data_IF_212997551145
#
_entry.id   IF_212997551145
#
_cell.length_a   1.000
_cell.length_b   1.000
_cell.length_c   1.000
_cell.angle_alpha   90.00
_cell.angle_beta   90.00
_cell.angle_gamma   90.00
#
_symmetry.space_group_name_H-M   'P 1'
#
loop_
_entity.id
_entity.type
_entity.pdbx_description
1 polymer ?
#
# COMPACT_ATOMS: atom_id res chain seq x y z
N UNK A 1 -3.22 3.22 -73.57
CA UNK A 1 -3.14 1.84 -72.54
C UNK A 1 -3.26 1.69 -71.15
N UNK A 2 -4.86 1.00 -70.69
CA UNK A 2 -5.10 0.30 -69.72
C UNK A 2 -5.45 1.82 -68.99
N UNK A 3 -6.84 2.23 -68.89
CA UNK A 3 -7.27 2.62 -67.42
C UNK A 3 -7.60 1.72 -66.54
N UNK A 4 -7.81 1.81 -65.44
CA UNK A 4 -9.40 1.61 -64.62
C UNK A 4 -9.53 2.38 -63.48
N UNK A 5 -10.86 2.85 -63.73
CA UNK A 5 -11.60 3.84 -62.75
C UNK A 5 -12.48 2.58 -62.36
N UNK A 6 -13.49 3.35 -60.92
CA UNK A 6 -14.18 2.88 -59.82
C UNK A 6 -15.54 2.63 -59.27
N UNK A 7 -15.93 1.97 -58.29
CA UNK A 7 -17.21 1.47 -57.91
C UNK A 7 -18.51 1.33 -58.07
N UNK A 8 -19.45 0.81 -57.56
CA UNK A 8 -20.53 1.14 -56.82
C UNK A 8 -20.82 0.19 -55.74
N UNK A 9 -21.55 0.52 -55.04
CA UNK A 9 -23.49 0.92 -54.76
C UNK A 9 -23.87 -0.25 -54.95
N UNK A 10 -25.22 -0.73 -54.20
CA UNK A 10 -25.77 -0.73 -53.31
C UNK A 10 -27.31 -1.58 -53.18
N UNK A 11 -27.52 -2.17 -52.10
CA UNK A 11 -29.25 -1.93 -51.76
C UNK A 11 -29.80 -3.32 -51.92
N UNK A 12 -30.63 -3.76 -50.41
CA UNK A 12 -31.51 -4.45 -50.02
C UNK A 12 -32.48 -5.66 -50.82
N UNK A 13 -33.15 -6.47 -50.29
CA UNK A 13 -33.93 -8.08 -50.29
C UNK A 13 -34.58 -7.99 -49.14
N UNK A 14 -36.26 -7.62 -48.67
CA UNK A 14 -37.03 -7.71 -48.07
C UNK A 14 -37.73 -9.44 -48.01
N UNK A 15 -38.70 -10.40 -47.26
CA UNK A 15 -39.22 -11.28 -46.85
C UNK A 15 -38.71 -12.69 -47.36
N UNK A 16 -38.97 -13.25 -47.13
CA UNK A 16 -40.46 -14.10 -46.14
C UNK A 16 -40.68 -15.10 -45.12
N UNK A 17 -41.20 -15.51 -44.20
CA UNK A 17 -41.53 -16.24 -43.33
C UNK A 17 -41.88 -17.79 -43.79
N UNK A 18 -41.23 -18.54 -42.95
CA UNK A 18 -42.49 -19.80 -42.45
C UNK A 18 -41.44 -20.75 -41.56
N UNK A 19 -42.15 -21.10 -40.50
CA UNK A 19 -42.04 -22.04 -39.50
C UNK A 19 -41.32 -23.14 -39.53
N UNK A 20 -41.31 -23.81 -37.99
CA UNK A 20 -41.10 -25.39 -37.70
C UNK A 20 -39.56 -25.83 -37.55
N UNK A 21 -39.02 -25.86 -36.20
CA UNK A 21 -39.24 -26.70 -35.30
C UNK A 21 -38.11 -26.62 -33.96
N UNK A 22 -38.85 -26.18 -32.87
CA UNK A 22 -38.28 -26.14 -31.40
C UNK A 22 -37.34 -27.41 -31.30
N UNK A 23 -35.90 -26.74 -30.84
CA UNK A 23 -35.02 -27.83 -29.93
C UNK A 23 -35.02 -27.51 -28.65
N UNK A 24 -35.20 -28.59 -28.08
CA UNK A 24 -34.95 -28.12 -26.19
C UNK A 24 -34.30 -29.10 -26.04
N UNK A 25 -32.96 -28.43 -25.00
CA UNK A 25 -31.89 -29.74 -24.56
C UNK A 25 -32.12 -30.41 -23.87
N UNK A 26 -31.87 -31.41 -22.83
CA UNK A 26 -32.44 -32.45 -22.16
C UNK A 26 -31.91 -31.66 -20.73
N UNK A 27 -32.69 -32.13 -19.90
CA UNK A 27 -32.53 -31.71 -18.42
C UNK A 27 -32.32 -32.69 -17.57
N UNK A 28 -30.78 -33.28 -17.24
CA UNK A 28 -30.94 -34.30 -16.24
C UNK A 28 -31.50 -34.29 -15.09
N UNK A 29 -31.97 -35.47 -14.82
CA UNK A 29 -33.12 -35.74 -13.44
C UNK A 29 -32.55 -35.99 -12.23
N UNK A 30 -32.51 -35.99 -10.93
CA UNK A 30 -31.57 -35.99 -9.79
C UNK A 30 -31.16 -37.37 -9.39
N UNK A 31 -29.73 -37.84 -9.45
CA UNK A 31 -29.13 -38.97 -9.27
C UNK A 31 -29.20 -39.27 -7.77
N UNK A 32 -29.97 -39.69 -6.93
CA UNK A 32 -30.28 -39.76 -5.38
C UNK A 32 -29.22 -41.12 -5.21
N UNK A 33 -27.98 -40.78 -4.57
CA UNK A 33 -26.94 -41.94 -4.67
C UNK A 33 -27.42 -42.58 -2.94
N UNK A 34 -27.77 -43.53 -3.03
CA UNK A 34 -27.93 -44.18 -1.65
C UNK A 34 -27.02 -44.93 -1.46
N UNK A 35 -26.40 -44.38 -0.17
CA UNK A 35 -24.71 -45.12 0.37
C UNK A 35 -25.66 -45.96 1.17
N UNK A 36 -24.54 -47.59 0.98
CA UNK A 36 -25.13 -48.42 2.28
C UNK A 36 -23.77 -48.44 2.65
N UNK A 37 -23.57 -48.61 4.48
CA UNK A 37 -22.60 -48.87 4.87
C UNK A 37 -22.16 -50.29 4.73
N UNK A 38 -20.90 -51.06 4.60
CA UNK A 38 -20.32 -52.37 4.27
C UNK A 38 -20.50 -52.62 6.15
N UNK A 39 -21.01 -53.70 5.90
CA UNK A 39 -20.92 -54.80 7.15
C UNK A 39 -19.75 -55.02 7.70
N UNK A 40 -19.85 -55.03 9.08
CA UNK A 40 -18.26 -55.22 9.99
C UNK A 40 -18.69 -56.64 10.04
N UNK A 41 -17.44 -57.08 9.47
CA UNK A 41 -16.84 -58.71 10.17
C UNK A 41 -15.42 -58.32 11.10
N UNK A 42 -15.70 -58.78 12.49
CA UNK A 42 -14.91 -58.64 13.58
C UNK A 42 -13.41 -59.52 13.35
N UNK A 43 -12.38 -59.70 13.33
CA UNK A 43 -11.21 -60.37 13.28
C UNK A 43 -10.59 -59.57 14.14
N UNK A 44 -10.87 -60.21 15.92
CA UNK A 44 -9.41 -59.66 16.70
C UNK A 44 -8.48 -59.95 16.15
N UNK A 45 -7.35 -59.23 16.20
CA UNK A 45 -5.86 -58.93 16.10
C UNK A 45 -5.22 -57.98 16.95
N UNK A 46 -4.58 -58.55 18.15
CA UNK A 46 -3.67 -57.60 19.27
C UNK A 46 -2.36 -57.55 18.37
N UNK A 47 -1.93 -56.71 18.39
CA UNK A 47 -0.56 -56.32 18.41
C UNK A 47 -0.21 -55.32 17.79
N UNK A 48 0.40 -54.35 18.33
CA UNK A 48 1.33 -52.83 17.84
C UNK A 48 0.79 -51.78 18.29
N UNK A 49 0.85 -50.78 19.01
CA UNK A 49 0.67 -49.27 18.40
C UNK A 49 1.71 -48.75 17.49
N UNK A 50 1.11 -48.57 16.52
CA UNK A 50 2.07 -47.97 15.70
C UNK A 50 2.17 -46.41 16.27
N UNK A 51 3.28 -46.03 16.64
CA UNK A 51 3.40 -45.17 16.65
C UNK A 51 4.23 -44.22 16.23
N UNK A 52 3.59 -44.13 14.42
CA UNK A 52 4.59 -43.79 13.70
C UNK A 52 3.08 -42.69 12.64
N UNK A 53 2.01 -42.44 13.23
CA UNK A 53 1.63 -41.31 12.98
C UNK A 53 2.49 -39.95 13.08
N UNK A 54 2.74 -39.07 12.46
CA UNK A 54 3.02 -37.80 12.71
C UNK A 54 1.73 -36.90 13.57
N UNK A 55 2.10 -36.38 14.56
CA UNK A 55 1.21 -35.72 15.20
C UNK A 55 0.15 -34.32 14.15
N UNK A 56 -0.46 -34.24 14.32
CA UNK A 56 -1.22 -33.58 13.03
C UNK A 56 -0.38 -32.01 13.68
N UNK A 57 0.19 -31.57 12.75
CA UNK A 57 0.77 -30.62 12.69
C UNK A 57 -0.03 -29.39 13.19
N UNK A 58 0.24 -28.88 14.35
CA UNK A 58 -0.65 -27.68 15.22
C UNK A 58 -0.57 -26.25 14.62
N UNK A 59 -1.57 -26.14 13.48
CA UNK A 59 -2.02 -25.16 12.50
C UNK A 59 -1.87 -24.22 13.68
N UNK A 60 -0.86 -23.31 13.24
CA UNK A 60 -0.39 -22.25 13.62
C UNK A 60 -1.40 -20.50 13.16
N UNK A 61 -2.30 -20.27 14.60
CA UNK A 61 -3.64 -19.14 14.19
C UNK A 61 -2.41 -17.81 14.47
N UNK A 62 -3.07 -16.72 13.84
CA UNK A 62 -2.09 -15.39 13.55
C UNK A 62 -3.15 -14.42 13.41
N UNK A 63 -3.82 -13.62 14.43
CA UNK A 63 -4.24 -12.65 14.19
C UNK A 63 -4.07 -11.43 13.09
N UNK A 64 -4.90 -10.83 12.29
CA UNK A 64 -4.58 -10.46 11.24
C UNK A 64 -5.87 -9.18 11.04
N UNK A 65 -5.65 -7.89 10.67
CA UNK A 65 -6.57 -7.04 10.61
C UNK A 65 -5.93 -6.71 8.79
N UNK A 66 -7.04 -5.78 8.21
CA UNK A 66 -6.26 -4.87 7.03
C UNK A 66 -6.82 -3.09 7.66
N UNK A 67 -6.18 -2.39 7.61
CA UNK A 67 -6.29 -0.85 7.95
C UNK A 67 -6.00 -0.08 6.92
N UNK A 68 -6.78 0.84 6.70
CA UNK A 68 -6.96 2.24 5.75
C UNK A 68 -5.73 3.07 6.75
N UNK A 69 -4.76 3.23 6.13
CA UNK A 69 -4.17 4.58 6.65
C UNK A 69 -4.34 6.05 6.12
N UNK A 70 -4.16 6.80 6.79
CA UNK A 70 -4.28 8.16 6.26
C UNK A 70 -5.72 8.94 5.86
N UNK A 71 -6.94 7.80 5.54
CA UNK A 71 -7.76 8.38 5.53
C UNK A 71 -8.95 8.31 6.99
N UNK A 72 -10.09 8.37 6.61
CA UNK A 72 -11.36 8.78 7.30
C UNK A 72 -12.25 7.43 6.82
N UNK A 73 -12.51 7.64 5.85
CA UNK A 73 -13.07 6.74 4.65
C UNK A 73 -12.43 5.40 4.53
N UNK A 74 -13.39 4.38 4.36
CA UNK A 74 -13.11 2.77 4.07
C UNK A 74 -12.80 2.95 2.52
N UNK A 75 -11.62 2.33 1.98
CA UNK A 75 -11.26 2.14 0.78
C UNK A 75 -10.41 2.88 0.16
N UNK A 76 -10.10 4.27 1.08
CA UNK A 76 -9.34 5.48 0.50
C UNK A 76 -7.92 5.45 1.58
N UNK A 77 -7.14 6.38 1.38
CA UNK A 77 -5.77 5.80 2.20
C UNK A 77 -5.28 5.18 1.66
N UNK A 78 -4.25 4.39 2.21
CA UNK A 78 -3.39 3.34 2.12
C UNK A 78 -3.71 1.94 2.67
N UNK A 79 -3.78 0.80 2.25
CA UNK A 79 -4.02 -0.23 3.38
C UNK A 79 -2.77 -0.93 3.34
N UNK A 80 -2.92 -1.04 4.50
CA UNK A 80 -1.66 -2.38 4.93
C UNK A 80 -2.61 -3.41 6.21
N UNK A 81 -1.52 -4.82 5.57
CA UNK A 81 -1.98 -5.69 6.45
C UNK A 81 -1.58 -5.51 8.00
N UNK A 82 -1.71 -6.09 9.34
CA UNK A 82 -0.98 -6.04 10.37
C UNK A 82 -1.24 -7.18 11.06
N UNK A 83 -0.08 -8.02 11.27
CA UNK A 83 0.04 -9.57 11.68
C UNK A 83 0.17 -9.15 13.34
N UNK A 84 -0.36 -9.61 14.31
CA UNK A 84 -0.21 -10.00 15.55
C UNK A 84 0.51 -11.40 15.72
N UNK A 85 1.99 -11.14 16.39
CA UNK A 85 2.50 -12.39 16.66
C UNK A 85 3.33 -12.67 17.79
N UNK A 86 2.45 -13.45 18.50
CA UNK A 86 2.60 -14.74 19.66
C UNK A 86 3.85 -14.99 20.11
N UNK A 87 4.27 -15.52 18.89
CA UNK A 87 5.48 -16.20 18.85
C UNK A 87 6.36 -15.49 17.86
N UNK A 88 7.70 -16.37 17.68
CA UNK A 88 8.54 -15.44 16.76
C UNK A 88 7.86 -16.73 15.60
N UNK A 89 7.79 -15.83 13.82
CA UNK A 89 8.04 -16.73 13.01
C UNK A 89 9.44 -16.87 12.27
N UNK A 90 9.17 -17.74 11.70
CA UNK A 90 10.57 -18.58 10.58
C UNK A 90 10.64 -17.01 9.81
N UNK A 91 11.87 -17.06 9.31
CA UNK A 91 12.29 -15.44 8.21
C UNK A 91 12.03 -15.43 7.10
N UNK A 92 11.16 -16.93 6.64
CA UNK A 92 11.11 -17.32 5.16
C UNK A 92 9.57 -16.78 5.31
N UNK A 93 8.48 -17.20 6.25
CA UNK A 93 7.07 -17.13 6.51
C UNK A 93 6.49 -15.69 6.27
N UNK A 94 7.12 -14.80 7.15
CA UNK A 94 7.20 -13.31 6.63
C UNK A 94 7.10 -13.03 5.34
N UNK A 95 8.06 -13.38 4.69
CA UNK A 95 7.83 -12.79 2.94
C UNK A 95 6.90 -13.58 1.92
N UNK A 96 6.57 -14.51 2.54
CA UNK A 96 5.63 -16.03 2.13
C UNK A 96 4.08 -15.18 2.18
N UNK A 97 3.97 -14.75 3.60
CA UNK A 97 2.57 -14.27 4.00
C UNK A 97 2.21 -12.82 3.41
N UNK A 98 3.19 -12.29 3.71
CA UNK A 98 2.99 -10.81 2.44
C UNK A 98 2.79 -10.96 1.29
N UNK A 99 3.10 -11.82 0.83
CA UNK A 99 3.56 -12.18 -1.09
C UNK A 99 1.87 -12.50 -1.10
N UNK A 100 1.42 -13.43 -0.43
CA UNK A 100 0.03 -13.88 -0.21
C UNK A 100 -1.27 -12.42 -0.16
N UNK A 101 -0.55 -11.71 0.81
CA UNK A 101 -2.05 -10.92 1.42
C UNK A 101 -1.96 -9.71 -0.39
N UNK A 102 -0.78 -9.31 -0.60
CA UNK A 102 -0.68 -8.31 -1.95
C UNK A 102 -1.14 -7.47 -1.77
N UNK A 103 -1.26 -6.65 -0.45
CA UNK A 103 -0.98 -5.30 -0.21
C UNK A 103 -0.13 -4.49 -0.53
N UNK A 104 0.44 -3.43 -0.07
CA UNK A 104 1.60 -2.50 -0.34
C UNK A 104 2.23 -3.10 0.58
N UNK A 105 2.10 -2.99 1.99
CA UNK A 105 2.77 -3.82 2.99
C UNK A 105 1.84 -4.68 3.52
N UNK A 106 2.69 -5.54 4.58
CA UNK A 106 2.42 -6.50 5.82
C UNK A 106 3.20 -6.04 6.86
N UNK A 107 2.57 -5.67 7.73
CA UNK A 107 3.26 -5.07 8.92
C UNK A 107 3.18 -6.74 9.75
N UNK A 108 3.92 -6.78 10.84
CA UNK A 108 4.32 -8.05 11.78
C UNK A 108 4.55 -6.96 13.00
N UNK A 109 4.01 -6.81 14.02
CA UNK A 109 3.76 -6.62 15.13
C UNK A 109 4.43 -7.48 16.45
N UNK A 110 5.23 -7.81 17.01
CA UNK A 110 6.24 -8.51 18.19
C UNK A 110 6.11 -8.20 18.94
N UNK A 111 6.02 -9.32 20.31
CA UNK A 111 6.44 -8.54 21.57
C UNK A 111 7.60 -8.89 21.88
N UNK A 112 8.38 -7.65 22.78
CA UNK A 112 9.50 -7.68 22.62
C UNK A 112 10.13 -9.15 23.83
N UNK A 113 9.26 -9.15 25.07
CA UNK A 113 9.64 -9.49 26.37
C UNK A 113 8.28 -10.94 26.27
N UNK A 114 8.19 -11.60 27.09
CA UNK A 114 7.44 -12.93 27.58
C UNK A 114 5.98 -12.25 28.29
N UNK A 115 6.29 -11.29 29.11
CA UNK A 115 5.39 -10.59 30.05
C UNK A 115 4.96 -9.62 28.97
N UNK A 116 5.14 -9.10 27.67
CA UNK A 116 4.86 -8.12 27.07
C UNK A 116 3.38 -8.49 26.95
N UNK A 117 2.23 -7.54 26.67
CA UNK A 117 0.99 -7.83 25.83
C UNK A 117 0.71 -6.49 24.85
N UNK A 118 -0.17 -6.79 23.94
CA UNK A 118 -0.77 -6.06 23.26
C UNK A 118 -1.83 -4.68 23.44
N UNK A 119 -2.41 -4.69 24.80
CA UNK A 119 -3.45 -4.02 25.56
C UNK A 119 -2.77 -2.94 26.31
N UNK A 120 -1.30 -3.20 27.10
CA UNK A 120 -0.89 -2.63 27.95
C UNK A 120 0.66 -2.10 27.89
N UNK A 121 1.24 -3.25 27.15
CA UNK A 121 2.57 -2.52 27.27
C UNK A 121 2.87 -1.40 25.82
N UNK A 122 4.00 -0.79 25.77
CA UNK A 122 4.14 0.39 24.87
C UNK A 122 5.17 0.40 24.07
N UNK A 123 6.19 -0.91 24.20
CA UNK A 123 6.85 -1.15 23.20
C UNK A 123 6.92 -2.86 22.61
N UNK A 124 7.07 -2.42 21.34
CA UNK A 124 6.73 -3.39 20.26
C UNK A 124 7.95 -3.89 19.58
N UNK A 125 8.14 -4.88 18.83
CA UNK A 125 8.98 -5.53 17.40
C UNK A 125 8.22 -4.51 16.44
N UNK A 126 8.64 -4.06 15.35
CA UNK A 126 8.11 -4.16 14.10
C UNK A 126 8.89 -4.40 12.87
N UNK A 127 8.73 -4.83 12.28
CA UNK A 127 8.86 -5.26 10.42
C UNK A 127 8.00 -4.60 9.67
N UNK A 128 8.16 -4.76 8.40
CA UNK A 128 7.32 -4.16 7.38
C UNK A 128 7.77 -5.16 5.71
N UNK A 129 6.70 -5.86 5.24
CA UNK A 129 7.34 -6.53 4.01
C UNK A 129 6.46 -6.15 2.89
N UNK A 130 6.62 -6.32 1.96
CA UNK A 130 6.24 -5.51 0.46
C UNK A 130 5.88 -7.36 0.14
N UNK A 131 4.99 -7.62 -1.06
CA UNK A 131 4.80 -8.63 -1.58
C UNK A 131 6.35 -9.37 -2.48
N UNK A 132 7.71 -8.79 -2.66
CA UNK A 132 8.83 -8.71 -2.73
C UNK A 132 9.99 -8.87 -2.51
N UNK A 133 9.88 -7.85 -0.82
CA UNK A 133 11.15 -7.76 0.15
C UNK A 133 10.81 -7.58 1.48
N UNK A 134 11.51 -7.02 2.81
CA UNK A 134 11.58 -6.41 3.73
C UNK A 134 11.83 -5.38 3.37
N UNK A 135 11.45 -4.29 3.94
CA UNK A 135 11.51 -2.67 3.90
C UNK A 135 11.96 -2.09 5.15
N UNK A 136 13.09 -0.95 5.53
CA UNK A 136 13.49 -0.65 6.78
C UNK A 136 12.78 0.13 7.32
N UNK A 137 11.91 1.12 6.56
CA UNK A 137 11.06 2.12 7.09
C UNK A 137 9.55 2.10 6.62
N UNK A 138 8.34 2.50 7.09
CA UNK A 138 7.04 2.17 6.45
C UNK A 138 6.12 3.09 7.49
N UNK A 139 5.77 4.27 6.92
CA UNK A 139 5.03 5.21 7.36
C UNK A 139 3.44 4.65 7.68
N UNK A 140 2.98 4.19 6.70
CA UNK A 140 1.65 4.13 6.55
C UNK A 140 1.23 2.81 7.39
N UNK A 141 2.14 1.98 7.17
CA UNK A 141 2.25 0.40 7.91
C UNK A 141 2.28 0.71 9.33
N UNK A 142 3.02 1.22 9.49
CA UNK A 142 3.30 2.03 11.09
C UNK A 142 2.18 2.48 11.54
N UNK A 143 1.23 3.29 10.79
CA UNK A 143 -0.22 3.84 11.36
C UNK A 143 -1.22 3.16 11.50
N UNK A 144 -1.02 2.10 10.86
CA UNK A 144 -1.98 0.79 10.66
C UNK A 144 -1.63 0.20 11.94
N UNK A 145 -0.20 0.42 12.24
CA UNK A 145 0.12 -0.85 13.33
C UNK A 145 -0.44 -0.11 14.55
N UNK A 146 -0.35 0.67 14.51
CA UNK A 146 -0.88 2.26 15.59
C UNK A 146 -2.38 1.88 15.74
N UNK A 147 -2.69 2.04 14.88
CA UNK A 147 -4.43 2.17 14.96
C UNK A 147 -4.90 1.11 15.04
N UNK A 148 -4.42 -0.40 14.82
CA UNK A 148 -4.88 -1.64 15.42
C UNK A 148 -4.76 -1.61 17.45
N UNK A 149 -3.43 -1.36 17.29
CA UNK A 149 -3.21 -1.40 18.87
C UNK A 149 -4.03 -0.34 19.92
N UNK A 150 -4.15 1.43 19.34
CA UNK A 150 -4.83 1.60 19.82
C UNK A 150 -6.12 1.73 19.84
N UNK A 151 -7.15 1.42 18.67
CA UNK A 151 -8.03 1.68 18.35
C UNK A 151 -9.11 0.10 18.75
N UNK A 152 -8.27 -1.01 18.39
CA UNK A 152 -9.28 -2.46 18.11
C UNK A 152 -8.77 -2.89 19.46
N UNK A 153 -7.35 -2.71 19.70
CA UNK A 153 -6.76 -4.01 21.14
C UNK A 153 -7.32 -2.63 22.40
N UNK A 154 -7.74 -1.90 22.00
CA UNK A 154 -8.09 -0.60 23.17
C UNK A 154 -6.57 -0.64 24.20
N UNK A 155 -5.45 -0.83 23.23
CA UNK A 155 -4.28 -0.35 23.86
C UNK A 155 -3.99 0.81 24.75
N UNK A 156 -4.11 1.18 26.03
CA UNK A 156 -4.35 2.16 27.30
C UNK A 156 -2.84 3.00 27.20
N UNK A 157 -1.85 2.70 26.42
CA UNK A 157 -0.76 3.36 26.42
C UNK A 157 -0.76 4.80 25.46
N UNK A 158 -0.64 5.96 25.96
CA UNK A 158 -0.54 6.93 25.30
C UNK A 158 0.32 7.31 24.30
N UNK A 159 1.78 6.54 24.06
CA UNK A 159 2.46 6.55 23.24
C UNK A 159 2.92 4.61 23.20
N UNK A 160 2.85 4.47 21.70
CA UNK A 160 3.76 3.11 21.24
C UNK A 160 5.67 3.37 20.78
N UNK A 161 6.46 3.18 21.02
CA UNK A 161 7.44 2.98 20.40
C UNK A 161 7.63 1.28 19.83
N UNK A 162 7.96 1.70 18.51
CA UNK A 162 8.45 0.53 17.52
C UNK A 162 10.26 0.05 17.49
N UNK A 163 10.23 -1.00 17.99
CA UNK A 163 11.81 -0.90 17.57
C UNK A 163 12.12 -1.80 16.04
N UNK A 164 12.79 -1.29 14.97
CA UNK A 164 12.55 -1.06 14.00
C UNK A 164 13.95 -1.64 13.64
N UNK A 165 14.12 -2.09 11.63
CA UNK A 165 15.60 -1.54 11.12
C UNK A 165 16.28 -0.25 11.32
N UNK A 166 15.26 0.70 11.30
CA UNK A 166 15.65 1.82 11.01
C UNK A 166 15.70 2.51 12.62
N UNK A 167 16.09 1.87 13.42
CA UNK A 167 15.95 2.29 14.90
C UNK A 167 14.19 2.66 15.46
N UNK A 168 14.21 3.22 16.67
CA UNK A 168 12.89 3.48 17.22
C UNK A 168 11.74 4.59 16.34
N UNK A 169 10.57 4.30 16.06
CA UNK A 169 9.86 5.21 16.46
C UNK A 169 8.38 5.04 16.69
N UNK A 170 8.00 6.27 16.65
CA UNK A 170 6.54 6.12 17.87
C UNK A 170 5.62 7.22 17.34
N UNK A 171 4.23 6.20 17.89
CA UNK A 171 3.20 6.80 17.63
C UNK A 171 2.05 7.60 18.88
N UNK A 172 1.94 8.27 18.63
CA UNK A 172 1.21 8.87 19.57
C UNK A 172 -0.78 9.26 19.33
N UNK A 173 -1.47 8.70 20.19
CA UNK A 173 -2.58 9.32 20.18
C UNK A 173 -3.08 10.85 19.86
N UNK A 174 -3.59 11.17 18.90
CA UNK A 174 -4.29 12.85 18.97
C UNK A 174 -5.75 12.79 18.95
N UNK A 175 -6.33 13.60 19.27
CA UNK A 175 -7.40 14.01 19.40
C UNK A 175 -8.50 13.60 18.09
N UNK A 176 -7.52 13.75 16.74
CA UNK A 176 -8.46 13.49 15.42
C UNK A 176 -7.36 12.64 14.85
N UNK A 177 -6.89 11.40 15.60
CA UNK A 177 -6.09 10.40 14.28
C UNK A 177 -4.44 10.23 15.45
N UNK A 178 -3.56 9.87 14.21
CA UNK A 178 -2.20 9.02 15.14
C UNK A 178 -1.24 10.42 14.67
N UNK A 179 0.16 10.41 15.84
CA UNK A 179 0.62 11.21 15.15
C UNK A 179 2.22 10.55 15.09
N UNK A 180 2.88 10.25 13.85
CA UNK A 180 4.38 9.03 13.62
C UNK A 180 5.23 10.32 14.25
N UNK A 181 6.05 9.97 14.70
CA UNK A 181 7.42 10.81 14.96
C UNK A 181 8.24 10.15 14.12
N UNK A 182 8.96 10.97 12.72
CA UNK A 182 9.32 10.00 11.58
C UNK A 182 10.83 10.98 11.63
N UNK A 183 11.93 10.51 10.89
CA UNK A 183 12.96 11.34 10.62
C UNK A 183 12.69 12.52 9.38
N UNK A 184 13.50 13.36 9.58
CA UNK A 184 13.27 14.80 8.43
C UNK A 184 14.58 13.92 7.57
N UNK A 185 14.42 13.66 6.04
CA UNK A 185 15.32 13.57 4.83
C UNK A 185 15.27 15.27 4.34
N UNK A 186 16.99 15.40 4.15
CA UNK A 186 16.79 16.32 3.19
C UNK A 186 17.26 16.27 1.92
N UNK A 187 17.05 17.07 1.29
CA UNK A 187 17.34 17.09 -0.39
C UNK A 187 18.46 18.36 -0.97
N UNK A 188 19.00 17.49 -1.69
CA UNK A 188 19.64 18.53 -2.31
C UNK A 188 19.35 18.75 -4.16
N UNK A 189 20.04 19.70 -4.76
CA UNK A 189 19.24 20.18 -5.98
C UNK A 189 19.73 19.11 -6.85
N UNK A 190 19.20 19.29 -8.17
CA UNK A 190 19.41 17.27 -8.78
C UNK A 190 19.28 18.34 -10.03
N UNK A 191 20.85 17.98 -10.93
CA UNK A 191 20.99 18.62 -12.27
C UNK A 191 19.71 17.82 -13.09
N UNK A 192 18.90 18.44 -13.80
CA UNK A 192 17.92 18.60 -14.48
C UNK A 192 18.65 17.82 -15.61
N UNK A 193 19.68 17.50 -16.62
CA UNK A 193 20.39 16.74 -17.52
C UNK A 193 20.47 15.41 -17.44
N UNK A 194 21.13 15.43 -15.89
CA UNK A 194 20.98 13.70 -15.32
C UNK A 194 20.16 12.74 -15.13
N UNK A 195 18.94 13.32 -15.13
CA UNK A 195 17.80 12.68 -14.93
C UNK A 195 16.26 13.02 -16.11
N UNK A 196 16.93 13.82 -16.79
CA UNK A 196 15.94 14.33 -17.93
C UNK A 196 14.89 13.32 -18.79
N UNK A 197 15.36 12.35 -18.84
CA UNK A 197 15.04 10.60 -19.71
C UNK A 197 14.28 10.33 -19.06
N UNK A 198 14.04 10.00 -17.40
CA UNK A 198 13.74 9.60 -16.23
C UNK A 198 12.17 10.64 -16.05
N UNK A 199 12.56 11.93 -16.46
CA UNK A 199 11.11 12.58 -16.10
C UNK A 199 10.84 12.70 -16.99
N UNK A 200 11.23 12.71 -18.22
CA UNK A 200 10.19 12.64 -19.89
C UNK A 200 9.45 11.51 -19.69
N UNK A 201 10.38 10.69 -18.83
CA UNK A 201 9.00 9.22 -19.20
C UNK A 201 8.08 8.50 -17.81
N UNK A 202 8.30 10.17 -17.08
CA UNK A 202 7.02 9.91 -15.78
C UNK A 202 5.96 10.77 -16.53
N UNK A 203 6.30 11.87 -16.84
CA UNK A 203 5.55 13.05 -16.98
C UNK A 203 5.74 14.05 -18.24
N UNK A 204 5.95 13.67 -19.36
CA UNK A 204 6.12 13.75 -20.91
C UNK A 204 7.49 15.19 -20.53
N UNK A 205 6.88 15.95 -21.57
CA UNK A 205 7.23 17.33 -21.93
C UNK A 205 6.55 18.71 -20.75
N UNK A 206 6.22 17.94 -19.83
CA UNK A 206 5.09 18.65 -18.30
C UNK A 206 6.64 20.16 -17.75
N UNK A 207 5.73 21.18 -17.47
CA UNK A 207 6.92 22.00 -17.08
C UNK A 207 7.21 22.06 -15.65
N UNK A 208 8.41 21.37 -15.15
CA UNK A 208 9.27 20.98 -14.16
C UNK A 208 9.62 22.60 -13.56
N UNK A 209 9.48 22.84 -12.12
CA UNK A 209 9.83 24.50 -11.69
C UNK A 209 11.14 23.92 -10.75
N UNK A 210 11.59 22.76 -10.23
CA UNK A 210 12.37 22.58 -9.11
C UNK A 210 12.78 20.97 -9.51
N UNK A 211 13.61 19.99 -9.24
CA UNK A 211 13.96 18.79 -9.27
C UNK A 211 15.47 18.45 -8.00
N UNK A 212 15.31 17.68 -6.97
CA UNK A 212 15.83 17.74 -5.84
C UNK A 212 15.99 16.25 -5.72
N UNK A 213 16.92 15.96 -5.44
CA UNK A 213 17.25 14.31 -4.62
C UNK A 213 17.33 14.23 -3.49
N UNK A 214 16.78 13.51 -2.55
CA UNK A 214 17.47 12.63 -1.28
C UNK A 214 18.21 11.56 -1.25
N UNK A 215 19.20 11.30 -1.45
CA UNK A 215 20.87 10.37 -0.96
C UNK A 215 20.07 9.37 0.24
N UNK A 216 19.57 9.77 1.17
CA UNK A 216 19.41 8.84 2.21
C UNK A 216 18.03 7.57 2.03
N UNK A 217 17.19 8.22 1.29
CA UNK A 217 16.24 7.63 0.84
C UNK A 217 16.47 7.20 -0.74
N UNK A 218 17.21 7.68 -1.85
CA UNK A 218 17.29 7.76 -2.60
C UNK A 218 15.54 7.91 -3.91
N UNK A 219 15.42 9.12 -3.24
CA UNK A 219 13.91 9.63 -3.88
C UNK A 219 14.77 10.72 -4.90
N UNK A 220 13.88 10.87 -6.10
CA UNK A 220 13.68 12.08 -6.89
C UNK A 220 12.65 12.49 -6.87
N UNK A 221 12.70 14.04 -6.32
CA UNK A 221 11.28 15.07 -6.02
C UNK A 221 11.49 15.70 -7.42
N UNK A 222 10.30 15.83 -7.95
CA UNK A 222 10.00 16.69 -9.13
C UNK A 222 9.00 17.57 -8.72
N UNK A 223 9.40 18.98 -8.89
CA UNK A 223 7.86 19.97 -8.05
C UNK A 223 7.86 20.05 -9.97
N UNK A 224 6.59 20.02 -10.14
CA UNK A 224 5.61 20.76 -11.37
C UNK A 224 5.54 22.04 -11.18
N UNK A 225 5.57 23.00 -12.07
CA UNK A 225 4.74 24.33 -12.40
C UNK A 225 3.94 24.98 -11.80
N UNK A 226 3.72 25.85 -10.88
CA UNK A 226 2.64 26.49 -10.57
C UNK A 226 1.29 26.63 -11.30
N UNK A 227 1.65 26.55 -12.57
CA UNK A 227 0.66 26.41 -14.08
C UNK A 227 -0.32 25.45 -13.62
N UNK A 228 0.10 24.60 -13.21
CA UNK A 228 -0.91 23.33 -12.91
C UNK A 228 -1.43 23.60 -11.32
N UNK A 229 -2.63 22.15 -11.51
CA UNK A 229 -3.91 22.40 -10.62
C UNK A 229 -3.38 21.19 -9.94
N UNK A 230 -4.16 21.04 -8.74
CA UNK A 230 -4.72 19.32 -8.39
C UNK A 230 -5.20 18.06 -9.70
N UNK A 231 -6.18 18.75 -10.49
CA UNK A 231 -6.87 18.06 -11.22
C UNK A 231 -6.02 17.56 -12.28
N UNK A 232 -5.12 18.14 -12.41
CA UNK A 232 -3.38 17.91 -13.27
C UNK A 232 -2.96 16.72 -12.86
N UNK A 233 -2.52 16.94 -11.71
CA UNK A 233 -1.74 15.37 -10.95
C UNK A 233 -2.77 14.28 -11.43
N UNK A 234 -3.94 14.87 -10.60
CA UNK A 234 -4.73 13.30 -10.37
C UNK A 234 -5.05 12.50 -11.81
N UNK A 235 -5.01 13.30 -12.67
CA UNK A 235 -5.59 12.77 -14.29
C UNK A 235 -3.93 12.19 -14.74
N UNK A 236 -2.82 13.12 -14.50
CA UNK A 236 -1.28 12.26 -14.63
C UNK A 236 -1.22 10.77 -15.32
N UNK A 237 -1.26 10.49 -16.00
CA UNK A 237 -0.56 8.92 -16.40
C UNK A 237 0.93 8.75 -16.70
N UNK A 238 1.31 8.20 -15.42
CA UNK A 238 3.42 7.60 -15.24
C UNK A 238 3.20 6.09 -16.15
N UNK A 239 3.73 5.97 -16.82
CA UNK A 239 3.86 4.67 -17.66
C UNK A 239 5.43 3.48 -16.62
N UNK A 240 4.59 3.22 -15.31
CA UNK A 240 5.78 2.38 -14.59
C UNK A 240 6.89 1.72 -15.16
N UNK A 241 6.64 1.08 -15.65
CA UNK A 241 7.39 0.14 -16.59
C UNK A 241 8.34 0.56 -17.78
N UNK A 242 7.76 1.82 -17.75
CA UNK A 242 9.10 2.51 -18.68
C UNK A 242 10.12 3.03 -17.72
N UNK A 243 9.64 3.33 -16.86
CA UNK A 243 10.38 3.94 -15.41
C UNK A 243 11.83 3.10 -15.12
N UNK A 244 11.31 1.14 -14.88
CA UNK A 244 12.37 0.89 -14.73
C UNK A 244 13.14 0.27 -15.87
N UNK A 245 13.01 0.75 -17.16
CA UNK A 245 13.81 0.47 -18.09
C UNK A 245 14.70 2.01 -18.62
N UNK A 246 14.11 2.80 -17.75
CA UNK A 246 15.34 3.92 -18.00
C UNK A 246 16.01 3.96 -16.87
N UNK A 247 15.72 4.05 -15.79
CA UNK A 247 16.50 4.12 -14.76
C UNK A 247 16.89 2.37 -13.81
N UNK A 248 17.64 2.11 -14.66
CA UNK A 248 18.64 0.80 -14.28
C UNK A 248 19.42 0.87 -13.00
N UNK A 249 20.14 1.64 -13.31
CA UNK A 249 21.45 1.87 -12.01
C UNK A 249 21.00 1.62 -10.76
N UNK A 250 19.98 2.11 -10.24
CA UNK A 250 18.99 1.54 -8.80
C UNK A 250 19.52 2.81 -7.63
N UNK A 251 20.06 3.89 -8.43
CA UNK A 251 20.46 5.12 -7.60
C UNK A 251 18.68 6.01 -7.23
N UNK A 252 18.25 5.95 -8.17
CA UNK A 252 16.66 5.99 -7.65
C UNK A 252 16.05 4.62 -7.64
N UNK A 253 14.93 4.72 -6.42
CA UNK A 253 14.46 4.17 -5.25
C UNK A 253 13.15 4.25 -5.76
N UNK A 254 11.99 5.74 -5.55
CA UNK A 254 11.38 6.49 -5.87
C UNK A 254 11.04 7.74 -6.40
N UNK A 255 10.30 7.73 -7.11
CA UNK A 255 9.64 9.05 -7.78
C UNK A 255 8.45 9.76 -7.17
N UNK A 256 8.93 10.84 -6.59
CA UNK A 256 7.73 11.91 -5.79
C UNK A 256 7.57 12.84 -6.63
N UNK A 257 6.28 13.20 -7.57
CA UNK A 257 5.33 14.39 -8.20
C UNK A 257 5.01 15.50 -7.05
N UNK A 258 5.29 16.46 -6.90
CA UNK A 258 4.24 17.56 -6.23
C UNK A 258 4.64 18.63 -6.95
N UNK A 259 3.15 19.20 -6.41
CA UNK A 259 2.67 20.58 -6.72
C UNK A 259 2.25 21.46 -5.92
N UNK A 260 2.61 22.57 -5.56
CA UNK A 260 2.28 23.69 -4.38
C UNK A 260 0.29 23.74 -4.80
N UNK A 261 0.25 23.75 -3.78
CA UNK A 261 -1.34 24.16 -3.49
C UNK A 261 -1.97 25.39 -3.88
N UNK A 262 -3.40 25.56 -4.33
CA UNK A 262 -3.65 26.77 -4.56
C UNK A 262 -4.00 27.21 -3.37
N UNK A 263 -4.14 28.65 -3.22
CA UNK A 263 -4.94 29.36 -1.78
C UNK A 263 -6.38 28.96 -1.87
N UNK A 264 -6.73 28.20 -1.29
CA UNK A 264 -8.38 27.65 -1.03
C UNK A 264 -8.60 29.14 -0.29
N UNK A 265 -10.32 29.29 -1.07
CA UNK A 265 -11.01 30.71 -0.39
C UNK A 265 -11.40 30.62 1.13
N UNK A 266 -12.49 29.94 1.24
CA UNK A 266 -13.14 29.46 2.62
C UNK A 266 -13.25 28.34 2.88
N UNK A 267 -12.28 26.99 2.05
CA UNK A 267 -12.58 25.75 2.84
C UNK A 267 -11.20 25.44 2.75
N UNK A 268 -10.96 24.96 4.14
CA UNK A 268 -9.96 24.45 4.56
C UNK A 268 -8.67 24.24 3.31
N UNK A 269 -7.76 24.36 3.39
CA UNK A 269 -6.88 24.36 2.32
C UNK A 269 -6.11 22.98 2.66
N UNK A 270 -5.22 22.54 1.46
CA UNK A 270 -4.55 21.80 1.40
C UNK A 270 -2.71 22.65 1.42
N UNK A 271 -1.73 22.77 1.81
CA UNK A 271 -0.43 23.55 1.32
C UNK A 271 -0.38 22.93 0.13
N UNK A 272 0.10 21.57 -0.15
CA UNK A 272 0.31 21.19 -1.11
C UNK A 272 -0.03 19.31 -1.71
N UNK A 273 0.16 19.27 -3.18
CA UNK A 273 -0.40 18.49 -3.37
C UNK A 273 0.87 17.06 -4.04
N UNK A 274 0.89 15.63 -3.83
CA UNK A 274 1.89 15.27 -4.22
C UNK A 274 1.39 13.14 -4.43
N UNK A 275 2.00 12.64 -5.83
CA UNK A 275 1.80 11.60 -6.00
C UNK A 275 3.49 10.63 -5.93
N UNK A 276 3.37 9.42 -5.28
CA UNK A 276 4.35 8.65 -5.35
C UNK A 276 4.59 7.27 -6.05
N UNK A 277 5.72 6.98 -6.86
CA UNK A 277 5.67 6.37 -7.72
C UNK A 277 7.12 5.57 -7.32
N UNK A 278 7.49 4.08 -6.92
CA UNK A 278 8.05 3.10 -6.63
C UNK A 278 8.30 1.71 -7.42
N UNK A 279 8.19 1.52 -8.50
CA UNK A 279 7.79 0.03 -9.30
C UNK A 279 9.17 -0.78 -9.36
N UNK A 280 10.23 -0.09 -8.86
CA UNK A 280 11.39 -1.07 -8.46
C UNK A 280 11.43 -1.95 -7.24
N UNK A 281 10.09 -1.48 -6.33
CA UNK A 281 10.09 -2.52 -5.31
C UNK A 281 8.95 -3.17 -5.36
N UNK A 282 7.88 -3.34 -6.63
CA UNK A 282 6.80 -4.34 -7.05
C UNK A 282 5.63 -3.40 -6.99
N UNK A 283 5.55 -2.18 -6.55
CA UNK A 283 4.52 -1.12 -6.13
C UNK A 283 4.62 -0.04 -7.20
N UNK A 284 4.08 -0.08 -8.28
CA UNK A 284 3.65 0.91 -9.40
C UNK A 284 3.55 2.62 -8.89
N UNK A 285 2.21 2.56 -7.87
CA UNK A 285 1.99 3.73 -7.64
C UNK A 285 1.54 3.18 -5.95
N UNK A 286 1.76 4.19 -4.78
CA UNK A 286 1.63 3.89 -3.77
C UNK A 286 0.97 4.64 -3.50
N UNK A 287 -0.26 4.38 -3.07
CA UNK A 287 -1.46 5.62 -3.01
C UNK A 287 -1.39 6.45 -1.83
N UNK A 288 -0.39 6.13 -0.53
CA UNK A 288 -0.10 7.19 0.64
C UNK A 288 1.07 7.15 1.36
N UNK A 289 2.25 7.60 0.90
CA UNK A 289 3.19 7.09 1.17
C UNK A 289 4.00 8.51 2.48
N UNK A 290 3.87 7.31 3.35
CA UNK A 290 4.65 8.68 4.83
C UNK A 290 6.31 8.51 4.80
N UNK A 291 6.79 7.84 4.02
CA UNK A 291 8.17 8.47 3.75
C UNK A 291 8.36 9.57 2.66
N UNK A 292 7.37 9.38 1.81
CA UNK A 292 7.91 10.61 0.95
C UNK A 292 7.29 12.33 1.40
N UNK A 293 6.61 12.16 2.94
CA UNK A 293 6.10 12.96 3.73
C UNK A 293 7.31 13.38 3.98
N UNK A 294 8.44 12.80 4.61
CA UNK A 294 9.46 13.02 5.75
C UNK A 294 10.58 14.13 4.62
N UNK A 295 10.04 13.85 3.38
CA UNK A 295 11.43 14.70 2.02
C UNK A 295 10.26 15.66 1.67
N UNK A 296 9.38 15.67 1.75
CA UNK A 296 7.93 16.50 0.89
C UNK A 296 7.97 17.73 2.23
N UNK A 297 7.83 17.50 3.42
CA UNK A 297 8.03 18.25 4.39
C UNK A 297 9.07 19.26 4.58
N UNK A 298 10.33 18.81 4.74
CA UNK A 298 11.16 19.68 4.77
C UNK A 298 11.97 20.81 3.44
N UNK A 299 11.30 20.07 2.25
CA UNK A 299 11.21 20.82 1.07
C UNK A 299 10.05 22.42 0.60
N UNK A 300 9.07 21.37 1.23
CA UNK A 300 7.74 22.49 1.38
C UNK A 300 7.94 23.31 2.66
N UNK A 301 8.26 23.53 3.27
CA UNK A 301 8.16 24.38 4.40
C UNK A 301 9.47 25.23 4.38
N UNK A 302 10.32 25.24 3.51
CA UNK A 302 11.69 25.95 3.45
C UNK A 302 10.82 26.58 1.96
N UNK A 303 9.97 26.12 0.89
CA UNK A 303 9.39 27.06 0.06
C UNK A 303 8.22 27.68 0.48
N UNK A 304 7.23 27.23 1.33
CA UNK A 304 6.24 27.75 1.90
C UNK A 304 6.51 28.75 2.98
N UNK A 305 7.73 29.16 3.87
CA UNK A 305 7.89 29.51 4.98
C UNK A 305 6.77 29.12 6.12
N UNK A 306 6.44 27.63 6.13
CA UNK A 306 5.79 27.00 7.31
C UNK A 306 6.62 25.96 8.14
N UNK A 307 5.99 25.66 9.10
CA UNK A 307 6.23 24.27 9.75
C UNK A 307 5.08 23.56 9.82
N UNK A 308 3.68 23.95 9.86
CA UNK A 308 2.36 23.34 9.84
C UNK A 308 1.95 23.42 8.63
N UNK A 309 1.84 22.39 8.24
CA UNK A 309 0.83 21.97 7.09
C UNK A 309 0.06 21.27 7.13
N UNK A 310 -1.02 20.99 5.45
CA UNK A 310 -1.86 19.74 4.76
C UNK A 310 -0.79 19.42 3.88
N UNK A 311 -0.92 18.28 3.79
CA UNK A 311 -0.89 17.90 2.65
C UNK A 311 -1.97 16.66 1.68
N UNK A 312 -1.95 16.79 0.89
CA UNK A 312 -2.87 15.40 -0.15
C UNK A 312 -2.15 14.72 -1.05
N UNK A 313 -2.16 13.76 -1.27
CA UNK A 313 -1.44 12.51 -1.67
C UNK A 313 -2.62 12.43 -3.16
N UNK A 314 -2.76 13.00 -4.11
CA UNK A 314 -3.10 12.64 -5.45
C UNK A 314 -3.36 11.14 -5.99
N UNK A 315 -3.10 10.03 -5.03
CA UNK A 315 -3.61 8.71 -5.85
C UNK A 315 -4.83 8.93 -5.91
N UNK A 316 -5.51 7.63 -6.64
CA UNK A 316 -6.60 7.41 -6.79
C UNK A 316 -7.43 6.56 -5.44
N UNK A 317 -6.67 6.29 -4.43
CA UNK A 317 -7.04 6.60 -3.17
C UNK A 317 -7.24 7.57 -2.49
N UNK A 318 -6.43 8.88 -2.89
CA UNK A 318 -6.56 9.68 -1.61
C UNK A 318 -5.82 9.78 -0.55
N UNK A 319 -5.30 10.65 0.17
CA UNK A 319 -5.05 10.64 1.46
C UNK A 319 -4.46 11.94 2.06
N UNK A 320 -4.80 12.17 3.33
CA UNK A 320 -4.62 13.48 3.67
C UNK A 320 -4.06 13.03 4.92
N UNK A 321 -2.39 14.06 4.70
CA UNK A 321 -1.73 14.28 5.98
C UNK A 321 -1.34 15.56 6.64
N UNK A 322 -1.51 15.30 8.14
CA UNK A 322 -0.93 16.49 8.78
C UNK A 322 0.42 16.44 8.82
N UNK A 323 1.09 17.79 8.95
CA UNK A 323 2.59 17.56 8.75
C UNK A 323 2.89 18.83 10.33
N UNK A 324 4.27 18.63 10.86
CA UNK A 324 4.23 19.70 11.85
C UNK A 324 5.92 19.61 12.04
N UNK A 325 6.61 19.91 11.24
CA UNK A 325 8.21 20.17 11.74
C UNK A 325 8.48 20.14 13.08
N UNK A 326 9.61 19.06 13.40
CA UNK A 326 10.51 19.28 14.92
C UNK A 326 11.63 19.74 14.64
N UNK A 327 12.29 20.12 16.23
CA UNK A 327 13.91 20.38 15.88
C UNK A 327 14.30 18.67 15.83
N UNK A 328 15.60 18.69 15.83
CA UNK A 328 16.61 17.61 15.50
C UNK A 328 16.27 16.78 14.46
N UNK A 329 16.18 17.47 13.01
CA UNK A 329 15.95 16.62 11.90
C UNK A 329 14.94 16.21 11.74
N UNK A 330 13.38 16.15 13.07
CA UNK A 330 12.54 15.33 12.92
C UNK A 330 11.36 15.68 12.41
N UNK A 331 9.71 14.89 12.16
CA UNK A 331 8.96 15.44 11.51
C UNK A 331 7.26 14.34 12.02
N UNK A 332 6.54 14.99 12.86
CA UNK A 332 5.46 14.69 12.88
C UNK A 332 4.51 14.86 11.96
N UNK A 333 4.07 13.47 11.47
CA UNK A 333 3.36 13.03 10.68
C UNK A 333 1.88 12.20 10.84
N UNK A 334 0.58 13.38 10.72
CA UNK A 334 -0.60 12.58 11.68
C UNK A 334 -1.59 12.58 10.45
N UNK A 335 -2.13 10.90 11.04
CA UNK A 335 -3.10 10.40 10.23
C UNK A 335 -4.46 9.61 10.60
N UNK A 336 -5.36 10.12 9.95
CA UNK A 336 -6.47 8.32 10.92
C UNK A 336 -5.99 7.57 10.29
N UNK A 337 -6.87 6.52 10.39
CA UNK A 337 -6.93 5.21 10.08
C UNK A 337 -8.09 4.27 10.21
N UNK A 338 -8.91 3.48 9.13
CA UNK A 338 -10.19 3.12 9.18
C UNK A 338 -9.49 1.18 9.11
N UNK A 339 -10.20 0.48 9.94
CA UNK A 339 -9.56 -0.87 10.32
C UNK A 339 -11.15 -2.06 9.30
N UNK A 340 -10.80 -1.96 8.27
CA UNK A 340 -11.56 -2.37 7.08
C UNK A 340 -11.72 -4.38 7.36
N UNK A 341 -10.64 -4.94 7.70
CA UNK A 341 -10.96 -6.44 7.61
C UNK A 341 -10.55 -6.90 9.17
N UNK A 342 -10.67 -7.99 9.78
CA UNK A 342 -10.29 -8.39 11.01
C UNK A 342 -10.66 -10.05 10.51
N UNK A 343 -9.56 -10.86 10.84
CA UNK A 343 -9.15 -12.52 10.66
C UNK A 343 -8.28 -13.11 11.47
N UNK A 344 -8.07 -14.17 11.54
CA UNK A 344 -7.18 -15.34 11.93
C UNK A 344 -6.57 -15.73 10.49
N UNK A 345 -5.47 -15.60 10.22
CA UNK A 345 -4.70 -16.12 9.40
C UNK A 345 -4.05 -17.80 9.87
N UNK A 346 -4.21 -19.02 8.96
CA UNK A 346 -4.17 -20.01 9.82
C UNK A 346 -2.71 -20.77 8.67
N UNK A 347 -1.99 -20.91 8.98
CA UNK A 347 -0.92 -21.70 8.78
C UNK A 347 0.08 -22.71 9.30
#
# INVERSE_FOLDING_TARGET
>A
MCQRPPYPKSHCGVFSRQRGTRWEPPTPGPAVVRWSPPKQSCLVARSGVDTSRPEPTRMMKIPIFIADAFTATAFCGNPAAVCLLENKLDEDMHQKIAKEMNLSETAFIRKLHPTDNFTQSSCFGLRWFTPASEIPLCGHATLASAAVLFYKLNNTSSTLTFVTLSGELTARRAEDGIILDLPLYPTQPQDFHEVENLIKAAIGDTQVQDVRYSPDTQNLLVRLSDSYDRSFLEILKVNTGTLTQVETTRKISGLIVTLKAEPAGHTQAFDFYSRYFSPWFGVAEDPVTGLAHTILSGYWSQQLGKKDMRAFQCSPRGGELGISLRPHARVDIKGRAVLVVEGTLTI
#
